data_IF_147778035900
#
_entry.id   IF_147778035900
#
_cell.length_a   1.000
_cell.length_b   1.000
_cell.length_c   1.000
_cell.angle_alpha   90.00
_cell.angle_beta   90.00
_cell.angle_gamma   90.00
#
_symmetry.space_group_name_H-M   'P 1'
#
loop_
_entity.id
_entity.type
_entity.pdbx_description
1 polymer ?
#
# COMPACT_ATOMS: atom_id res chain seq x y z
N UNK A 1 3.27 -21.81 -6.60
CA UNK A 1 2.36 -21.34 -5.59
C UNK A 1 1.55 -20.68 -6.48
N UNK A 2 -0.32 -21.00 -6.40
CA UNK A 2 -0.73 -20.32 -7.05
C UNK A 2 -0.95 -18.99 -6.85
N UNK A 3 -1.13 -17.42 -7.29
CA UNK A 3 -1.44 -16.15 -7.08
C UNK A 3 -3.11 -16.53 -5.83
N UNK A 4 -3.25 -15.77 -5.07
CA UNK A 4 -4.60 -15.33 -4.67
C UNK A 4 -5.47 -14.73 -5.27
N UNK A 5 -5.08 -13.64 -6.59
CA UNK A 5 -5.80 -12.71 -7.10
C UNK A 5 -4.98 -12.79 -8.31
N UNK A 6 -5.57 -12.88 -9.68
CA UNK A 6 -4.93 -12.36 -10.67
C UNK A 6 -5.85 -11.98 -11.97
N UNK A 7 -5.44 -10.55 -12.03
CA UNK A 7 -5.95 -9.66 -13.30
C UNK A 7 -5.35 -9.79 -14.39
N UNK A 8 -5.95 -9.66 -15.17
CA UNK A 8 -5.63 -10.12 -16.63
C UNK A 8 -6.54 -8.73 -17.74
N UNK A 9 -5.72 -8.20 -18.44
CA UNK A 9 -6.36 -6.81 -18.88
C UNK A 9 -7.73 -6.07 -18.59
N UNK A 10 -8.20 -5.98 -17.37
CA UNK A 10 -9.46 -5.90 -17.07
C UNK A 10 -9.36 -4.03 -17.52
N UNK A 11 -10.90 -3.58 -18.09
CA UNK A 11 -10.81 -2.88 -18.91
C UNK A 11 -12.31 -2.33 -18.09
N UNK A 12 -12.31 -1.06 -17.97
CA UNK A 12 -13.85 -0.41 -17.39
C UNK A 12 -13.95 1.21 -18.25
N UNK A 13 -15.12 1.10 -19.13
CA UNK A 13 -15.82 2.29 -19.32
C UNK A 13 -16.95 2.70 -18.15
N UNK A 14 -17.44 4.09 -18.09
CA UNK A 14 -18.63 4.38 -17.82
C UNK A 14 -18.79 5.60 -19.24
N UNK A 15 -19.86 4.67 -20.06
CA UNK A 15 -20.02 5.52 -21.12
C UNK A 15 -18.95 6.11 -21.89
N UNK A 16 -18.15 7.50 -21.84
CA UNK A 16 -17.32 7.42 -22.76
C UNK A 16 -15.80 7.72 -21.69
N UNK A 17 -16.34 7.79 -20.29
CA UNK A 17 -15.05 7.91 -19.88
C UNK A 17 -14.21 6.39 -19.36
N UNK A 18 -12.87 6.21 -19.50
CA UNK A 18 -12.33 5.23 -19.18
C UNK A 18 -11.85 5.32 -18.05
N UNK A 19 -11.99 4.32 -17.39
CA UNK A 19 -11.75 4.08 -15.88
C UNK A 19 -10.62 3.29 -15.41
N UNK A 20 -10.56 2.59 -16.55
CA UNK A 20 -8.71 1.13 -16.26
C UNK A 20 -9.00 0.98 -18.18
N UNK A 21 -7.89 0.99 -17.84
CA UNK A 21 -7.46 0.24 -19.36
C UNK A 21 -6.34 -0.79 -19.45
N UNK A 22 -6.81 -1.93 -19.34
CA UNK A 22 -5.79 -3.31 -19.93
C UNK A 22 -5.21 -3.37 -18.64
N UNK A 23 -5.53 -3.46 -17.37
CA UNK A 23 -4.59 -3.93 -15.94
C UNK A 23 -4.40 -5.19 -15.69
N UNK A 24 -3.46 -5.76 -15.42
CA UNK A 24 -2.86 -6.28 -15.13
C UNK A 24 -1.88 -6.70 -14.19
N UNK A 25 -2.20 -7.32 -13.32
CA UNK A 25 -1.23 -7.74 -12.09
C UNK A 25 -1.25 -8.86 -11.51
N UNK A 26 -0.85 -9.51 -10.30
CA UNK A 26 -0.61 -10.72 -9.31
C UNK A 26 -0.62 -10.31 -8.72
N UNK A 27 -1.60 -11.01 -7.23
CA UNK A 27 -0.97 -10.83 -5.83
C UNK A 27 -1.15 -12.09 -5.25
N UNK A 28 0.28 -12.04 -4.62
CA UNK A 28 0.57 -13.48 -3.99
C UNK A 28 0.08 -13.63 -3.06
N UNK A 29 0.17 -15.12 -2.19
CA UNK A 29 -0.67 -15.67 -1.20
C UNK A 29 0.46 -14.81 0.02
N UNK A 30 -0.49 -14.03 1.50
CA UNK A 30 0.27 -13.57 2.33
C UNK A 30 0.38 -12.36 2.01
N UNK A 31 0.87 -11.68 1.38
CA UNK A 31 1.26 -10.74 0.49
C UNK A 31 0.03 -9.53 1.72
N UNK A 32 0.97 -8.58 2.06
CA UNK A 32 0.29 -6.69 1.89
C UNK A 32 0.52 -6.13 0.93
N UNK A 33 -1.14 -6.49 -0.44
CA UNK A 33 -0.33 -5.60 -1.32
C UNK A 33 -1.48 -4.47 -1.58
N UNK A 34 -0.34 -3.27 -1.74
CA UNK A 34 -1.00 -2.03 -2.03
C UNK A 34 -1.41 -1.51 -3.13
N UNK A 35 -2.86 -1.13 -3.60
CA UNK A 35 -3.20 0.06 -4.82
C UNK A 35 -3.03 1.11 -4.88
N UNK A 36 -1.79 1.73 -5.69
CA UNK A 36 -2.06 3.02 -5.21
C UNK A 36 -2.15 3.96 -6.32
N UNK A 37 -2.49 5.43 -5.97
CA UNK A 37 -2.68 6.59 -7.07
C UNK A 37 -3.52 7.56 -6.31
N UNK A 38 -3.54 8.52 -7.12
CA UNK A 38 -3.97 9.83 -6.78
C UNK A 38 -5.76 9.42 -6.66
N UNK A 39 -6.82 10.70 -6.52
CA UNK A 39 -7.70 10.47 -6.38
C UNK A 39 -8.52 10.41 -7.83
N UNK A 40 -9.09 9.54 -8.17
CA UNK A 40 -9.57 9.16 -9.88
C UNK A 40 -8.69 8.54 -10.38
N UNK A 41 -7.80 8.18 -10.28
CA UNK A 41 -6.91 6.71 -11.05
C UNK A 41 -7.33 5.24 -11.33
N UNK A 42 -8.76 5.19 -10.51
CA UNK A 42 -9.20 3.89 -11.08
C UNK A 42 -9.40 2.80 -9.98
N UNK A 43 -8.65 3.02 -8.97
CA UNK A 43 -8.19 1.89 -7.72
C UNK A 43 -9.64 1.36 -7.01
N UNK A 44 -10.75 2.19 -6.36
CA UNK A 44 -12.03 1.80 -6.42
C UNK A 44 -12.65 1.12 -7.16
N UNK A 45 -12.48 1.77 -8.47
CA UNK A 45 -13.44 1.22 -9.70
C UNK A 45 -12.98 -0.77 -10.05
N UNK A 46 -11.47 -0.81 -9.57
CA UNK A 46 -10.83 -1.72 -9.51
C UNK A 46 -11.01 -2.51 -8.71
N UNK A 47 -11.24 -2.08 -7.08
CA UNK A 47 -12.03 -3.19 -6.27
C UNK A 47 -13.20 -3.35 -6.29
N UNK A 48 -13.74 -2.79 -6.90
CA UNK A 48 -15.08 -2.94 -7.28
C UNK A 48 -15.91 -4.01 -8.30
N UNK A 49 -14.78 -4.12 -9.13
CA UNK A 49 -14.45 -4.89 -10.53
C UNK A 49 -14.30 -6.35 -9.86
N UNK A 50 -12.93 -6.43 -9.17
CA UNK A 50 -12.86 -7.77 -8.53
C UNK A 50 -13.35 -8.50 -7.56
N UNK A 51 -14.17 -7.29 -6.73
CA UNK A 51 -15.40 -7.83 -5.81
C UNK A 51 -16.87 -8.02 -6.50
N UNK A 52 -16.92 -7.98 -7.60
CA UNK A 52 -18.09 -8.28 -8.92
C UNK A 52 -19.26 -6.98 -8.51
N UNK A 53 -18.81 -5.85 -7.76
CA UNK A 53 -19.79 -4.82 -7.49
C UNK A 53 -20.10 -4.03 -8.93
N UNK A 54 -18.87 -4.11 -9.31
CA UNK A 54 -19.10 -3.43 -10.77
C UNK A 54 -18.19 -4.66 -12.10
N UNK A 55 -19.39 -4.61 -13.15
CA UNK A 55 -19.26 -5.24 -14.21
C UNK A 55 -17.79 -4.68 -15.07
N UNK A 56 -16.43 -5.45 -15.45
CA UNK A 56 -15.56 -5.20 -16.93
C UNK A 56 -16.32 -5.02 -17.89
N UNK A 57 -16.02 -3.96 -18.69
CA UNK A 57 -16.07 -4.07 -20.07
C UNK A 57 -15.60 -4.98 -21.28
N UNK A 58 -13.91 -4.99 -20.72
CA UNK A 58 -13.52 -6.51 -20.70
C UNK A 58 -12.31 -6.53 -20.24
N UNK A 59 -11.69 -7.76 -20.11
CA UNK A 59 -10.54 -8.81 -19.41
C UNK A 59 -11.04 -9.78 -18.58
N UNK A 60 -10.25 -10.59 -17.54
CA UNK A 60 -10.86 -11.09 -16.76
C UNK A 60 -9.95 -10.94 -15.50
N UNK A 61 -10.66 -11.35 -14.22
CA UNK A 61 -9.92 -11.97 -12.91
C UNK A 61 -10.19 -13.33 -12.45
N UNK A 62 -9.12 -13.94 -11.65
CA UNK A 62 -9.36 -14.98 -10.79
C UNK A 62 -9.39 -14.51 -9.33
N UNK A 63 -9.82 -15.67 -8.29
CA UNK A 63 -9.69 -15.43 -6.97
C UNK A 63 -9.14 -16.94 -6.75
N UNK A 64 -8.37 -17.40 -5.98
CA UNK A 64 -7.68 -18.51 -5.81
C UNK A 64 -6.82 -19.64 -6.69
N UNK A 65 -6.96 -19.31 -7.74
CA UNK A 65 -6.33 -19.73 -9.13
C UNK A 65 -7.62 -19.71 -10.05
N UNK A 66 -8.98 -19.87 -9.55
CA UNK A 66 -10.19 -20.06 -10.08
C UNK A 66 -10.87 -18.92 -10.63
N UNK A 67 -11.62 -19.24 -11.64
CA UNK A 67 -12.51 -17.94 -12.39
C UNK A 67 -13.39 -17.76 -10.96
N UNK A 68 -13.71 -16.34 -11.31
CA UNK A 68 -14.17 -15.66 -9.80
C UNK A 68 -15.72 -16.21 -9.90
N UNK A 69 -16.30 -16.21 -8.62
CA UNK A 69 -17.38 -16.86 -8.41
C UNK A 69 -17.55 -16.38 -6.75
N UNK A 70 -19.39 -16.67 -6.81
CA UNK A 70 -20.07 -15.79 -5.26
C UNK A 70 -19.36 -16.63 -4.17
N UNK A 71 -19.18 -18.26 -4.51
CA UNK A 71 -18.22 -18.76 -3.56
C UNK A 71 -17.16 -18.52 -2.73
N UNK A 72 -16.11 -18.01 -3.52
CA UNK A 72 -14.93 -17.42 -3.37
C UNK A 72 -15.15 -15.95 -2.82
N UNK A 73 -15.60 -15.11 -3.33
CA UNK A 73 -16.15 -14.13 -2.60
C UNK A 73 -16.55 -14.23 -1.00
N UNK A 74 -17.41 -15.07 -0.68
CA UNK A 74 -17.55 -15.57 0.71
C UNK A 74 -16.00 -15.47 1.43
N UNK A 75 -15.25 -16.07 0.61
CA UNK A 75 -13.83 -16.29 1.81
C UNK A 75 -12.94 -14.80 1.60
N UNK A 76 -13.79 -13.97 1.44
CA UNK A 76 -12.94 -12.31 1.51
C UNK A 76 -13.48 -11.80 2.00
N UNK A 77 -12.82 -10.78 2.95
CA UNK A 77 -13.66 -9.61 4.16
C UNK A 77 -13.19 -8.59 3.43
N UNK A 78 -14.46 -7.57 3.03
CA UNK A 78 -14.46 -6.73 2.21
C UNK A 78 -15.05 -4.89 2.87
N UNK A 79 -14.13 -4.71 2.74
CA UNK A 79 -14.67 -3.00 3.26
C UNK A 79 -14.10 -2.10 1.67
N UNK A 80 -15.53 -1.32 1.10
CA UNK A 80 -15.09 -0.92 0.23
C UNK A 80 -16.16 0.27 0.82
N UNK A 81 -15.89 1.53 0.48
CA UNK A 81 -16.53 2.85 0.97
C UNK A 81 -16.66 2.76 2.39
N UNK A 82 -17.45 3.58 2.92
CA UNK A 82 -17.82 3.81 4.59
C UNK A 82 -18.60 3.13 5.07
N UNK A 83 -18.73 2.64 5.98
CA UNK A 83 -19.35 1.32 6.92
C UNK A 83 -20.44 1.49 7.39
N UNK A 84 -21.45 0.85 6.83
CA UNK A 84 -22.76 1.07 6.88
C UNK A 84 -23.64 0.31 7.98
N UNK A 85 -23.65 1.35 9.30
CA UNK A 85 -24.14 0.34 10.64
C UNK A 85 -25.17 1.65 10.60
N UNK A 86 -26.22 0.96 11.63
CA UNK A 86 -27.08 1.50 12.05
C UNK A 86 -26.54 1.86 13.89
N UNK A 87 -27.00 3.58 13.53
CA UNK A 87 -26.17 4.39 14.03
C UNK A 87 -27.14 4.58 15.94
N UNK A 88 -28.18 3.81 15.61
CA UNK A 88 -28.90 3.52 16.95
C UNK A 88 -28.40 2.23 17.72
N UNK A 89 -27.97 1.42 17.42
CA UNK A 89 -27.66 0.09 17.53
C UNK A 89 -26.35 0.31 18.16
N UNK A 90 -25.60 -0.67 19.54
CA UNK A 90 -24.47 -1.13 19.67
C UNK A 90 -23.30 -1.90 18.88
N UNK A 91 -21.90 -1.69 19.14
CA UNK A 91 -21.31 -2.26 17.96
C UNK A 91 -21.66 -3.66 17.75
N UNK A 92 -21.47 -4.31 18.68
CA UNK A 92 -21.84 -5.60 19.02
C UNK A 92 -22.97 -6.02 18.38
N UNK A 93 -23.98 -5.28 18.55
CA UNK A 93 -25.79 -5.48 17.42
C UNK A 93 -25.48 -5.25 16.43
N UNK A 94 -24.62 -4.31 15.65
CA UNK A 94 -23.93 -4.08 14.60
C UNK A 94 -23.63 -5.29 14.01
N UNK A 95 -22.85 -5.85 14.67
CA UNK A 95 -21.82 -7.24 14.09
C UNK A 95 -22.80 -8.19 14.32
N UNK A 96 -23.78 -8.42 14.77
CA UNK A 96 -24.14 -9.51 15.10
C UNK A 96 -24.71 -9.67 13.08
N UNK A 97 -25.98 -8.32 13.38
CA UNK A 97 -26.69 -7.91 11.78
C UNK A 97 -25.39 -8.61 10.75
N UNK A 98 -24.27 -7.80 10.72
CA UNK A 98 -23.10 -8.13 9.20
C UNK A 98 -22.87 -9.67 9.67
N UNK A 99 -22.36 -10.58 10.91
CA UNK A 99 -22.74 -11.85 10.70
C UNK A 99 -23.62 -12.67 9.79
N UNK A 100 -25.04 -12.11 10.76
CA UNK A 100 -26.25 -13.02 9.94
C UNK A 100 -26.37 -12.61 8.36
N UNK A 101 -26.47 -11.46 8.07
CA UNK A 101 -26.08 -11.20 6.20
C UNK A 101 -24.67 -11.81 5.57
N UNK A 102 -23.95 -11.93 6.04
CA UNK A 102 -22.53 -13.23 5.50
C UNK A 102 -23.13 -14.45 5.94
N UNK A 103 -24.32 -14.86 6.85
CA UNK A 103 -23.99 -16.56 7.21
C UNK A 103 -22.97 -16.78 8.07
N UNK A 104 -22.59 -16.29 8.71
CA UNK A 104 -21.35 -16.43 10.14
C UNK A 104 -21.82 -16.66 10.98
N UNK A 105 -21.35 -17.61 12.30
CA UNK A 105 -21.70 -17.81 13.38
C UNK A 105 -21.42 -16.12 14.31
N UNK A 106 -22.22 -15.66 15.12
CA UNK A 106 -21.99 -14.91 16.19
C UNK A 106 -21.14 -15.10 17.54
N UNK A 107 -20.89 -16.19 17.32
CA UNK A 107 -19.64 -17.08 18.29
C UNK A 107 -18.73 -16.31 18.20
N UNK A 108 -18.07 -15.71 16.80
CA UNK A 108 -16.94 -15.18 16.02
C UNK A 108 -16.66 -13.78 16.75
N UNK A 109 -18.19 -13.07 17.31
CA UNK A 109 -17.97 -11.62 17.47
C UNK A 109 -16.77 -11.28 18.55
N UNK A 110 -16.67 -11.48 19.54
CA UNK A 110 -16.21 -11.23 20.78
C UNK A 110 -14.52 -11.44 19.93
N UNK A 111 -14.08 -12.65 19.91
CA UNK A 111 -12.46 -12.46 18.96
C UNK A 111 -12.76 -11.29 17.87
N UNK A 112 -13.72 -10.88 17.34
CA UNK A 112 -13.12 -9.85 15.78
C UNK A 112 -13.29 -8.08 17.24
N UNK A 113 -14.11 -8.12 17.74
CA UNK A 113 -13.89 -7.17 18.64
C UNK A 113 -12.75 -6.62 19.39
N UNK A 114 -12.12 -8.27 19.82
CA UNK A 114 -10.97 -8.24 21.04
C UNK A 114 -9.53 -7.74 19.56
N UNK A 115 -9.84 -8.08 18.42
CA UNK A 115 -8.97 -8.39 17.25
C UNK A 115 -9.00 -6.69 16.45
N UNK A 116 -9.63 -5.90 17.01
CA UNK A 116 -9.90 -4.43 16.68
C UNK A 116 -9.84 -3.88 18.24
N UNK A 117 -9.74 -4.20 18.85
CA UNK A 117 -9.85 -3.41 20.43
C UNK A 117 -11.27 -2.79 20.62
N UNK A 118 -12.54 -3.49 20.74
CA UNK A 118 -13.46 -2.60 20.79
C UNK A 118 -14.09 -3.44 21.70
N UNK A 119 -13.52 -4.10 22.46
CA UNK A 119 -14.76 -5.24 23.10
C UNK A 119 -15.13 -4.46 24.58
N UNK A 120 -14.45 -3.66 25.13
CA UNK A 120 -15.07 -2.45 26.39
C UNK A 120 -15.87 -1.90 25.71
N UNK A 121 -15.89 -1.30 24.28
CA UNK A 121 -17.00 -0.17 23.95
C UNK A 121 -18.24 -0.68 22.97
N UNK A 122 -18.34 -2.64 22.95
CA UNK A 122 -19.35 -3.20 22.43
C UNK A 122 -20.66 -3.05 22.73
N UNK A 123 -21.07 -2.44 24.21
CA UNK A 123 -22.36 -1.84 24.30
C UNK A 123 -22.58 -0.58 23.50
N UNK A 124 -22.28 0.58 23.77
CA UNK A 124 -21.75 1.48 22.95
C UNK A 124 -22.27 1.89 21.90
N UNK A 125 -23.66 2.80 21.90
CA UNK A 125 -24.08 3.24 20.88
C UNK A 125 -23.10 3.52 19.76
N UNK A 126 -22.95 2.71 18.30
CA UNK A 126 -22.45 3.59 17.09
C UNK A 126 -22.27 4.46 16.72
N UNK A 127 -23.72 5.71 17.14
CA UNK A 127 -23.31 6.94 16.93
C UNK A 127 -22.22 7.76 18.27
N UNK A 128 -21.76 7.06 18.94
CA UNK A 128 -20.86 7.61 19.88
C UNK A 128 -19.35 7.48 19.84
N UNK A 129 -19.27 6.64 18.73
CA UNK A 129 -18.07 6.21 18.36
C UNK A 129 -16.93 7.44 17.27
N UNK A 130 -15.88 7.18 17.67
CA UNK A 130 -15.12 8.50 17.04
C UNK A 130 -14.85 7.87 15.55
N UNK A 131 -14.34 8.48 14.42
CA UNK A 131 -14.12 7.93 12.92
C UNK A 131 -13.27 6.73 13.20
N UNK A 132 -12.22 6.75 13.60
CA UNK A 132 -11.48 5.36 14.03
C UNK A 132 -11.75 4.47 14.53
N UNK A 133 -12.91 4.53 16.06
CA UNK A 133 -13.74 3.02 16.44
C UNK A 133 -14.93 3.17 15.35
N UNK A 134 -15.02 3.80 14.08
CA UNK A 134 -16.18 3.29 13.63
C UNK A 134 -15.57 2.51 12.32
N UNK A 135 -14.10 3.01 11.83
CA UNK A 135 -13.15 2.28 11.27
C UNK A 135 -13.20 0.60 11.47
N UNK A 136 -12.46 0.83 12.74
CA UNK A 136 -12.18 -0.60 13.50
C UNK A 136 -13.16 -1.50 13.80
N UNK A 137 -14.70 -0.75 13.78
CA UNK A 137 -15.66 -1.56 13.55
C UNK A 137 -15.80 -2.28 12.35
N UNK A 138 -15.50 -1.71 11.07
CA UNK A 138 -16.06 -1.67 9.87
C UNK A 138 -15.02 -3.26 9.46
N UNK A 139 -14.10 -2.65 10.16
CA UNK A 139 -12.45 -3.86 9.88
C UNK A 139 -13.24 -5.03 10.47
N UNK A 140 -13.74 -5.12 12.01
CA UNK A 140 -14.00 -6.27 12.46
C UNK A 140 -15.55 -6.89 11.87
N UNK A 141 -16.11 -6.06 11.06
CA UNK A 141 -17.13 -6.83 9.98
C UNK A 141 -16.54 -7.85 9.08
N UNK A 142 -15.53 -7.38 8.53
CA UNK A 142 -14.60 -7.74 7.63
C UNK A 142 -13.82 -9.02 7.99
N UNK A 143 -13.70 -9.26 9.23
CA UNK A 143 -12.88 -10.02 9.57
C UNK A 143 -14.10 -11.45 10.33
N UNK A 144 -15.37 -10.86 10.60
CA UNK A 144 -16.32 -12.54 10.99
C UNK A 144 -16.03 -13.64 9.63
N UNK A 145 -16.34 -15.17 10.11
CA UNK A 145 -15.80 -15.72 9.41
C UNK A 145 -14.39 -16.58 8.92
N UNK A 146 -13.53 -15.56 9.98
CA UNK A 146 -12.00 -15.69 9.38
C UNK A 146 -11.85 -15.80 8.70
N UNK A 147 -11.77 -15.14 7.22
CA UNK A 147 -11.57 -15.76 5.96
C UNK A 147 -9.93 -14.50 5.57
N UNK A 148 -9.56 -15.69 5.19
CA UNK A 148 -8.07 -15.60 4.30
C UNK A 148 -7.38 -14.73 3.44
N UNK A 149 -8.46 -14.12 3.34
CA UNK A 149 -8.15 -12.71 2.03
C UNK A 149 -9.10 -11.27 2.76
N UNK A 150 -8.10 -10.22 2.66
CA UNK A 150 -9.03 -9.15 3.29
C UNK A 150 -8.72 -8.14 1.76
N UNK A 151 -10.38 -7.22 1.56
CA UNK A 151 -10.04 -5.94 0.65
C UNK A 151 -10.02 -4.26 1.28
N UNK A 152 -9.44 -4.27 1.46
CA UNK A 152 -9.68 -2.57 2.12
C UNK A 152 -9.77 -1.25 0.77
N UNK A 153 -10.94 -0.90 0.99
CA UNK A 153 -10.68 0.78 0.09
C UNK A 153 -10.62 1.86 0.85
N UNK A 154 -9.35 2.68 0.71
CA UNK A 154 -8.77 3.53 1.83
C UNK A 154 -9.13 3.40 3.10
N UNK A 155 -8.38 2.67 4.05
CA UNK A 155 -9.19 2.46 5.43
C UNK A 155 -8.17 3.22 6.31
N UNK A 156 -7.84 4.09 6.07
CA UNK A 156 -7.22 5.21 7.00
C UNK A 156 -7.44 6.16 6.57
N UNK A 157 -8.23 6.96 5.89
CA UNK A 157 -8.94 8.08 4.92
C UNK A 157 -9.73 8.73 6.15
N UNK A 158 -9.40 9.94 6.03
CA UNK A 158 -9.93 10.95 7.34
C UNK A 158 -9.91 10.36 9.01
N UNK A 159 -8.76 9.53 9.11
CA UNK A 159 -8.75 9.44 10.33
C UNK A 159 -7.28 10.47 10.82
N UNK A 160 -7.24 10.76 12.09
CA UNK A 160 -5.73 11.18 12.78
C UNK A 160 -4.46 10.55 12.77
N UNK A 161 -3.83 11.10 12.85
CA UNK A 161 -2.23 10.37 12.69
C UNK A 161 -2.53 9.49 14.09
N UNK A 162 -3.01 9.54 15.07
CA UNK A 162 -3.46 8.25 15.98
C UNK A 162 -4.34 6.79 15.13
N UNK A 163 -4.93 7.48 14.55
CA UNK A 163 -6.28 6.41 13.86
C UNK A 163 -5.29 6.02 13.11
N UNK A 164 -4.55 6.38 12.07
CA UNK A 164 -3.47 5.96 11.04
C UNK A 164 -3.08 4.94 11.60
N UNK A 165 -1.85 5.37 12.65
CA UNK A 165 -0.97 4.87 13.41
C UNK A 165 -1.63 2.87 13.57
N UNK A 166 -2.99 3.02 14.27
CA UNK A 166 -3.46 2.22 15.03
C UNK A 166 -3.93 1.32 13.88
N UNK A 167 -4.59 1.48 12.86
CA UNK A 167 -5.18 0.70 11.72
C UNK A 167 -3.91 0.78 11.01
N UNK A 168 -2.80 0.71 11.11
CA UNK A 168 -1.67 0.07 9.85
C UNK A 168 -0.67 -0.94 11.15
N UNK A 169 -1.11 -0.77 12.62
CA UNK A 169 -0.63 -2.07 13.32
C UNK A 169 -1.58 -3.29 13.26
N UNK A 170 -3.12 -2.79 13.24
CA UNK A 170 -3.86 -4.44 12.79
C UNK A 170 -3.62 -4.72 11.71
N UNK A 171 -3.40 -3.78 10.57
CA UNK A 171 -3.35 -4.58 9.06
C UNK A 171 -1.61 -5.27 9.08
N UNK A 172 -0.68 -4.99 9.71
CA UNK A 172 0.61 -5.59 10.62
C UNK A 172 0.45 -7.07 10.71
N UNK A 173 -0.12 -6.86 12.04
CA UNK A 173 -1.13 -7.77 13.18
C UNK A 173 -1.73 -8.73 11.95
N UNK A 174 -2.66 -8.47 11.63
CA UNK A 174 -3.65 -9.66 10.49
C UNK A 174 -2.54 -10.15 9.75
N UNK A 175 -1.41 -9.66 8.87
CA UNK A 175 -0.42 -9.82 8.03
C UNK A 175 0.57 -11.06 8.53
N UNK A 176 0.99 -10.58 9.94
CA UNK A 176 1.70 -12.09 10.48
C UNK A 176 0.50 -12.98 10.88
N UNK A 177 -0.36 -12.89 10.81
CA UNK A 177 -1.35 -14.27 10.78
C UNK A 177 -1.52 -14.78 9.79
N UNK A 178 -0.72 -14.47 8.24
CA UNK A 178 -0.72 -15.45 7.30
C UNK A 178 -1.80 -15.10 6.22
N UNK A 179 -3.02 -13.70 6.89
CA UNK A 179 -3.75 -13.30 5.67
C UNK A 179 -3.10 -12.57 4.56
N UNK A 180 -3.70 -12.71 3.54
CA UNK A 180 -3.48 -11.83 2.44
C UNK A 180 -4.22 -10.65 2.60
N UNK A 181 -3.82 -9.44 2.17
CA UNK A 181 -4.35 -8.24 2.56
C UNK A 181 -3.93 -7.11 1.38
N UNK A 182 -5.29 -6.96 0.35
CA UNK A 182 -5.47 -5.94 -0.50
C UNK A 182 -6.00 -4.35 0.10
N UNK A 183 -5.15 -3.75 -0.06
CA UNK A 183 -5.33 -2.10 0.15
C UNK A 183 -5.33 -1.23 -0.70
N UNK A 184 -6.22 -0.53 -1.10
CA UNK A 184 -6.08 0.67 -1.66
C UNK A 184 -6.14 2.10 -1.16
N UNK A 185 -5.10 2.94 -1.16
CA UNK A 185 -4.54 4.52 -0.35
C UNK A 185 -3.96 4.98 -1.85
N UNK A 186 -3.91 6.39 -1.19
CA UNK A 186 -3.51 7.52 -1.94
C UNK A 186 -2.16 7.81 -1.27
N UNK A 187 -2.13 7.86 0.05
CA UNK A 187 -1.23 7.71 1.47
C UNK A 187 0.48 6.73 1.01
N UNK A 188 1.00 7.34 0.12
CA UNK A 188 2.46 6.55 -0.67
C UNK A 188 2.91 5.99 1.04
N UNK A 189 3.15 7.06 1.90
CA UNK A 189 3.80 6.87 2.97
C UNK A 189 3.68 5.71 4.18
N UNK A 190 2.72 5.70 4.35
CA UNK A 190 1.77 5.04 4.61
C UNK A 190 1.38 3.27 4.60
N UNK A 191 1.74 2.97 2.72
CA UNK A 191 1.61 1.89 2.26
C UNK A 191 3.17 1.23 2.70
N UNK A 192 3.91 2.11 1.76
CA UNK A 192 5.23 2.28 2.36
C UNK A 192 5.98 1.21 3.66
N UNK A 193 5.23 1.78 4.76
CA UNK A 193 5.25 0.85 6.15
C UNK A 193 4.74 -0.01 6.34
N UNK A 194 3.51 -0.59 5.43
CA UNK A 194 2.83 -2.23 5.70
C UNK A 194 3.17 -3.21 4.38
N UNK A 195 3.32 -2.01 3.33
CA UNK A 195 2.71 -3.50 1.79
C UNK A 195 4.45 -4.00 1.27
N UNK A 196 3.84 -5.22 1.46
CA UNK A 196 4.73 -6.11 0.59
C UNK A 196 5.12 -5.89 -1.15
N UNK A 197 3.68 -5.66 -1.63
CA UNK A 197 3.71 -5.59 -2.92
C UNK A 197 2.58 -4.49 -3.10
N UNK A 198 3.47 -3.56 -4.49
CA UNK A 198 1.96 -2.80 -4.48
C UNK A 198 2.16 -3.02 -6.44
N UNK A 199 1.06 -1.75 -6.43
CA UNK A 199 0.39 -1.66 -7.54
C UNK A 199 0.30 -0.31 -7.76
N UNK A 200 0.86 0.44 -9.10
CA UNK A 200 0.90 2.05 -9.18
C UNK A 200 0.06 2.16 -10.31
N UNK A 201 -1.27 2.85 -9.87
CA UNK A 201 -2.12 3.24 -10.90
C UNK A 201 -2.24 4.59 -11.09
N UNK A 202 -2.57 5.50 -12.45
CA UNK A 202 -2.68 6.57 -13.01
C UNK A 202 -3.73 6.75 -13.78
N UNK A 203 -4.75 7.62 -13.63
CA UNK A 203 -5.96 7.56 -14.76
C UNK A 203 -6.28 6.45 -15.80
N UNK A 204 -6.25 5.15 -14.71
CA UNK A 204 -6.90 3.89 -15.36
C UNK A 204 -5.75 3.50 -16.07
N UNK A 205 -4.87 3.28 -15.66
CA UNK A 205 -3.48 2.89 -16.64
C UNK A 205 -2.64 2.25 -15.70
N UNK A 206 -2.20 0.96 -15.30
CA UNK A 206 -0.93 0.32 -14.40
C UNK A 206 0.32 0.99 -14.93
N UNK A 207 1.20 1.90 -14.38
CA UNK A 207 2.32 2.28 -14.15
C UNK A 207 3.52 1.31 -13.93
N UNK A 208 3.24 0.67 -12.65
CA UNK A 208 3.99 -0.82 -12.16
C UNK A 208 3.41 -1.31 -11.30
N UNK A 209 4.13 -2.70 -11.30
CA UNK A 209 2.98 -3.44 -10.08
C UNK A 209 4.85 -4.61 -9.78
N UNK A 210 4.18 -4.94 -8.38
CA UNK A 210 5.65 -5.61 -7.90
C UNK A 210 6.13 -5.49 -6.21
N UNK A 211 6.75 -6.18 -5.83
CA UNK A 211 7.60 -6.56 -4.62
C UNK A 211 8.08 -4.71 -4.26
N UNK A 212 7.65 -4.46 -3.36
CA UNK A 212 8.08 -2.93 -2.27
C UNK A 212 9.30 -2.47 -3.05
N UNK A 213 10.38 -3.75 -2.63
CA UNK A 213 11.83 -3.44 -2.79
C UNK A 213 11.99 -3.07 -3.83
N UNK A 214 11.67 -3.94 -5.40
CA UNK A 214 11.87 -4.09 -6.60
C UNK A 214 11.80 -2.76 -7.01
N UNK A 215 10.33 -2.22 -7.14
CA UNK A 215 9.59 -1.47 -7.55
C UNK A 215 11.04 0.19 -6.77
N UNK A 216 11.13 -0.04 -5.69
CA UNK A 216 11.89 1.11 -5.44
C UNK A 216 13.35 1.22 -5.76
N UNK A 217 13.88 -0.10 -5.83
CA UNK A 217 15.47 -0.56 -6.16
C UNK A 217 16.29 -0.62 -6.90
N UNK A 218 15.78 0.68 -8.26
CA UNK A 218 16.41 0.78 -9.54
C UNK A 218 17.68 1.74 -8.97
N UNK A 219 17.79 2.45 -7.83
CA UNK A 219 18.90 3.73 -8.00
C UNK A 219 19.26 3.60 -6.55
N UNK A 220 20.26 3.72 -5.75
CA UNK A 220 20.60 4.03 -4.43
C UNK A 220 20.99 5.45 -5.09
N UNK A 221 20.48 6.31 -3.43
CA UNK A 221 20.37 7.93 -3.69
C UNK A 221 20.94 8.55 -2.66
N UNK A 222 21.91 9.18 -2.48
CA UNK A 222 23.16 9.66 -1.57
C UNK A 222 23.04 10.85 -1.58
N UNK A 223 22.65 11.49 -0.77
CA UNK A 223 23.00 13.28 -0.11
C UNK A 223 24.06 13.54 0.45
N UNK A 224 24.97 14.58 -0.09
CA UNK A 224 25.78 14.98 -0.21
C UNK A 224 26.44 16.70 -0.19
N UNK A 225 26.83 16.86 1.10
CA UNK A 225 27.11 18.68 0.85
C UNK A 225 28.16 18.46 1.33
N UNK A 226 29.06 19.54 1.04
CA UNK A 226 30.31 20.09 1.04
C UNK A 226 30.14 21.48 1.49
N UNK A 227 31.79 22.11 1.55
CA UNK A 227 31.68 23.56 2.02
C UNK A 227 31.82 24.39 0.74
N UNK A 228 32.64 23.37 -0.53
CA UNK A 228 32.86 23.77 -1.96
C UNK A 228 31.81 22.45 -2.36
N UNK A 229 30.28 23.18 -2.94
CA UNK A 229 29.54 22.37 -3.95
C UNK A 229 29.83 22.39 -5.39
N UNK A 230 30.97 23.39 -5.63
CA UNK A 230 31.68 22.93 -7.15
C UNK A 230 32.55 22.18 -7.19
N UNK A 231 33.57 22.28 -6.21
CA UNK A 231 34.67 21.21 -6.33
C UNK A 231 33.54 19.89 -5.98
N UNK A 232 32.97 19.39 -5.19
CA UNK A 232 32.09 18.66 -5.04
C UNK A 232 31.39 18.15 -6.07
N UNK A 233 30.85 18.78 -6.78
CA UNK A 233 30.23 18.42 -8.23
C UNK A 233 31.14 17.81 -9.14
N UNK A 234 32.33 18.43 -9.33
CA UNK A 234 33.45 17.92 -10.54
C UNK A 234 33.83 16.73 -10.12
N UNK A 235 34.36 16.44 -8.98
CA UNK A 235 34.62 14.73 -8.60
C UNK A 235 33.53 13.69 -8.47
N UNK A 236 32.78 13.85 -8.48
CA UNK A 236 31.28 12.75 -8.14
C UNK A 236 31.68 12.19 -9.58
N UNK A 237 31.49 12.33 -10.28
CA UNK A 237 31.69 11.70 -11.55
C UNK A 237 32.79 10.38 -11.66
N UNK A 238 33.43 10.37 -10.95
CA UNK A 238 34.94 9.86 -10.71
C UNK A 238 34.73 8.49 -9.94
N UNK A 239 33.24 8.89 -9.61
CA UNK A 239 32.96 7.24 -8.38
C UNK A 239 32.34 6.09 -9.12
N UNK A 240 32.65 5.02 -8.18
CA UNK A 240 32.05 4.00 -9.33
C UNK A 240 30.46 3.45 -9.60
N UNK A 241 30.44 3.43 -10.33
CA UNK A 241 28.43 3.07 -10.12
C UNK A 241 27.85 4.76 -10.46
N UNK A 242 28.36 5.90 -10.75
CA UNK A 242 27.80 7.39 -11.01
C UNK A 242 26.91 7.27 -11.97
N UNK A 243 25.71 7.71 -11.93
CA UNK A 243 25.05 7.91 -12.79
C UNK A 243 24.22 9.54 -12.86
N UNK A 244 23.49 10.09 -11.90
CA UNK A 244 23.78 11.85 -12.01
C UNK A 244 23.88 11.97 -10.88
N UNK A 245 23.69 13.81 -10.96
CA UNK A 245 23.46 14.50 -9.89
C UNK A 245 22.51 15.35 -10.18
N UNK A 246 21.75 15.54 -9.20
CA UNK A 246 20.63 16.58 -9.13
C UNK A 246 20.51 17.36 -8.15
N UNK A 247 20.11 18.39 -8.29
CA UNK A 247 20.29 19.87 -6.82
C UNK A 247 19.36 19.82 -6.01
N UNK A 248 19.25 19.58 -5.11
CA UNK A 248 18.17 19.79 -4.03
C UNK A 248 18.71 21.24 -3.19
N UNK A 249 17.91 21.88 -2.38
CA UNK A 249 17.38 23.13 -1.89
C UNK A 249 19.03 23.52 -1.14
N UNK A 250 19.64 22.02 -0.46
CA UNK A 250 20.35 22.70 0.44
C UNK A 250 22.17 21.29 0.22
N UNK A 251 21.47 20.58 -0.94
CA UNK A 251 22.72 19.61 -0.92
C UNK A 251 22.50 18.50 -2.20
N UNK A 252 23.69 18.37 -2.99
CA UNK A 252 23.31 17.38 -3.69
C UNK A 252 23.07 15.69 -3.73
N UNK A 253 21.97 15.46 -4.58
CA UNK A 253 21.50 14.17 -4.74
C UNK A 253 22.62 13.42 -5.71
N UNK A 254 23.04 12.44 -5.30
CA UNK A 254 23.52 11.65 -6.47
C UNK A 254 23.04 10.18 -6.68
N UNK A 255 22.96 9.50 -7.50
CA UNK A 255 22.54 8.55 -7.90
C UNK A 255 23.74 7.42 -8.37
N UNK A 256 23.89 5.80 -7.68
CA UNK A 256 24.52 5.61 -8.19
C UNK A 256 23.80 3.77 -8.54
N UNK A 257 24.50 3.01 -9.61
CA UNK A 257 23.72 1.90 -10.03
C UNK A 257 24.11 0.99 -8.46
N UNK A 258 23.01 -0.32 -9.02
CA UNK A 258 23.19 -0.78 -7.51
C UNK A 258 24.38 -2.02 -7.97
N UNK A 259 24.82 -2.16 -6.94
CA UNK A 259 25.84 -3.13 -6.70
C UNK A 259 27.40 -2.33 -7.15
N UNK A 260 27.20 -0.89 -7.17
CA UNK A 260 28.40 -0.44 -7.55
C UNK A 260 29.72 -0.51 -6.73
N UNK A 261 29.55 -1.03 -5.18
CA UNK A 261 30.36 -0.58 -4.38
C UNK A 261 30.85 -1.89 -3.98
N UNK A 262 30.45 -3.29 -4.32
CA UNK A 262 30.95 -4.74 -4.65
C UNK A 262 29.99 -5.45 -3.22
N UNK A 263 28.68 -4.43 -2.79
CA UNK A 263 28.38 -4.50 -1.85
C UNK A 263 26.60 -4.41 -2.23
N UNK A 264 25.56 -5.23 -1.62
CA UNK A 264 24.17 -4.72 -1.49
C UNK A 264 23.90 -3.51 -1.32
N UNK A 265 24.79 -2.31 -0.50
CA UNK A 265 24.53 -1.46 0.08
C UNK A 265 25.55 -0.35 -0.55
N UNK A 266 25.21 0.67 -0.68
CA UNK A 266 26.57 2.05 -1.25
C UNK A 266 27.20 2.07 0.32
N UNK A 267 28.69 1.85 0.33
CA UNK A 267 29.41 2.02 1.07
C UNK A 267 29.52 3.69 1.50
N UNK A 268 29.11 4.56 2.29
CA UNK A 268 29.20 5.81 2.73
C UNK A 268 30.62 6.12 2.81
N UNK A 269 31.27 5.32 3.53
CA UNK A 269 32.74 5.18 3.97
C UNK A 269 33.47 5.32 2.80
N UNK A 270 33.39 4.54 1.46
CA UNK A 270 34.09 4.82 0.38
C UNK A 270 34.09 6.18 -0.30
N UNK A 271 32.59 6.73 0.17
CA UNK A 271 32.54 7.85 -0.78
C UNK A 271 32.96 9.02 -0.03
N UNK A 272 33.22 8.82 1.09
CA UNK A 272 33.26 9.85 2.16
C UNK A 272 35.17 9.99 2.27
N UNK A 273 35.55 9.13 2.10
CA UNK A 273 37.45 8.75 1.55
C UNK A 273 37.28 9.24 0.20
N UNK A 274 37.12 9.19 -0.39
CA UNK A 274 37.05 9.25 -2.00
C UNK A 274 37.18 10.74 -2.00
N UNK A 275 35.95 11.47 -1.23
CA UNK A 275 35.85 12.94 -1.54
C UNK A 275 37.37 13.72 -0.56
N UNK A 276 37.79 13.16 0.45
CA UNK A 276 38.74 13.29 1.23
C UNK A 276 39.95 13.46 0.78
N UNK A 277 40.17 12.37 -0.19
CA UNK A 277 41.66 12.52 -0.85
C UNK A 277 41.96 13.03 -2.12
N UNK A 278 40.74 13.71 -2.24
CA UNK A 278 40.63 14.79 -3.29
C UNK A 278 40.60 16.16 -2.51
N UNK A 279 40.60 16.72 -1.57
CA UNK A 279 40.39 17.81 -0.75
C UNK A 279 39.13 18.46 -0.30
N UNK A 280 37.97 17.31 -0.66
CA UNK A 280 36.52 17.63 -0.36
C UNK A 280 36.28 16.84 1.02
N UNK A 281 36.34 18.18 1.58
CA UNK A 281 35.35 18.04 3.41
C UNK A 281 33.98 17.60 2.80
N UNK A 282 33.43 16.39 3.52
CA UNK A 282 31.31 16.60 3.59
C UNK A 282 31.10 17.13 4.91
N UNK A 283 30.59 17.77 4.75
CA UNK A 283 29.21 18.39 5.90
C UNK A 283 28.04 17.69 5.78
N UNK A 284 27.88 16.59 4.43
CA UNK A 284 26.96 16.17 4.76
C UNK A 284 26.98 14.80 4.25
N UNK A 285 26.60 13.70 4.47
CA UNK A 285 26.45 12.04 3.95
C UNK A 285 25.15 11.65 4.43
N UNK A 286 25.05 11.37 3.63
CA UNK A 286 23.09 10.26 3.85
C UNK A 286 22.83 9.23 2.51
N UNK A 287 22.79 8.12 2.97
CA UNK A 287 22.27 7.54 2.30
C UNK A 287 20.61 7.46 2.54
N UNK A 288 20.08 7.89 1.17
CA UNK A 288 18.27 7.55 1.03
C UNK A 288 17.91 6.69 -0.08
N UNK A 289 17.13 6.15 0.46
CA UNK A 289 16.16 5.30 0.43
C UNK A 289 15.20 5.98 -0.69
N UNK A 290 15.09 5.55 -1.99
CA UNK A 290 13.69 5.86 -2.59
C UNK A 290 12.21 5.60 -1.81
N UNK A 291 11.91 6.68 -1.77
CA UNK A 291 10.44 6.63 -1.48
C UNK A 291 9.27 6.37 -2.28
N UNK A 292 7.76 5.46 -2.09
CA UNK A 292 7.19 5.31 -3.04
C UNK A 292 6.45 6.55 -3.43
N UNK A 293 6.33 7.12 -2.90
CA UNK A 293 6.06 8.99 -3.39
C UNK A 293 7.26 9.66 -4.17
N UNK A 294 8.84 9.34 -4.06
CA UNK A 294 9.76 9.53 -5.02
C UNK A 294 9.83 9.12 -6.59
N UNK A 295 9.26 7.56 -6.15
CA UNK A 295 9.02 6.67 -7.59
C UNK A 295 7.36 7.49 -8.28
N UNK A 296 6.62 7.17 -7.86
CA UNK A 296 5.85 8.16 -7.95
C UNK A 296 5.17 9.60 -8.88
N UNK A 297 6.18 10.46 -8.44
CA UNK A 297 6.23 11.29 -9.01
C UNK A 297 7.13 11.31 -10.39
N UNK A 298 8.08 10.45 -10.09
CA UNK A 298 9.10 9.71 -11.56
C UNK A 298 8.12 9.23 -12.39
N UNK A 299 7.41 8.15 -12.24
CA UNK A 299 6.49 7.67 -13.22
C UNK A 299 5.51 8.51 -14.06
N UNK A 300 5.00 9.69 -13.12
CA UNK A 300 3.87 10.52 -13.68
C UNK A 300 4.33 11.54 -14.05
N UNK A 301 5.50 12.14 -14.56
CA UNK A 301 6.30 13.33 -15.21
C UNK A 301 6.51 12.68 -16.86
#
# INVERSE_FOLDING_TARGET
MSNILAIRSITKFYGRIRALHQVSFEVPPGSVFGILGPNGSGKTTLLGVVMNVLQATDGRYSWFGEPASAQQRKKIGTLLETPNFYHYLSGERNLRIAAAIKGHSEEDIPRVLEVVKLWDRRHSKFSTYSLGMKQRLAIASCLLGNPSVLVFDEPTNGLDPVGIAETRELIRDLSKQGKTILLASHLLDEVEKVCTHVAILQKGELLTAGDVNEVLTNEELVELGASDSGKLRTILPGLPGFRQIKDNEHHLQVSFEKGAFDKEVIDLGVINQYCFDRGVVLTHLRLRKKSLESKFMELTK
#
